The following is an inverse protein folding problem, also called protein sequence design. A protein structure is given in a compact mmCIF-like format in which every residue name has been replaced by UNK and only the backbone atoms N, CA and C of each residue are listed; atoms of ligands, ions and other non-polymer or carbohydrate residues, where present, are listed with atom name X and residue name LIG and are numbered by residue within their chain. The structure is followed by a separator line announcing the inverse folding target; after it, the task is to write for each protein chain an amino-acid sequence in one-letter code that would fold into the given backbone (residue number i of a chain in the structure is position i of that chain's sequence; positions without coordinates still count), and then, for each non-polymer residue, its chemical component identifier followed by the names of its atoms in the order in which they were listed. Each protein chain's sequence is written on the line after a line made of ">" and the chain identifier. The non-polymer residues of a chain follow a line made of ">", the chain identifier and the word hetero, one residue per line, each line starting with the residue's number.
data_IF_172057701410
#
_entry.id   IF_172057701410
#
_cell.length_a   1.000
_cell.length_b   1.000
_cell.length_c   1.000
_cell.angle_alpha   90.00
_cell.angle_beta   90.00
_cell.angle_gamma   90.00
#
_symmetry.space_group_name_H-M   'P 1'
#
loop_
_entity.id
_entity.type
_entity.pdbx_description
1 polymer ?
#
# COMPACT_ATOMS: atom_id res chain seq x y z
N UNK A 1 -15.95 11.90 6.41
CA UNK A 1 -15.00 11.21 7.53
C UNK A 1 -13.79 10.86 6.96
N UNK A 2 -13.08 10.52 7.34
CA UNK A 2 -11.32 10.13 6.67
C UNK A 2 -11.33 8.67 6.89
N UNK A 3 -10.59 7.82 6.38
CA UNK A 3 -10.15 6.37 6.26
C UNK A 3 -8.52 6.81 6.91
N UNK A 4 -7.98 7.65 6.63
CA UNK A 4 -6.68 7.39 7.50
C UNK A 4 -6.67 8.68 8.02
N UNK A 5 -6.48 8.89 9.43
CA UNK A 5 -5.71 10.16 10.19
C UNK A 5 -4.46 9.99 10.69
N UNK A 6 -3.11 11.22 10.43
CA UNK A 6 -2.31 11.24 11.01
C UNK A 6 -1.90 12.21 11.92
N UNK A 7 -1.57 12.17 12.96
CA UNK A 7 -1.61 13.34 13.55
C UNK A 7 0.19 13.15 14.59
N UNK A 8 0.25 14.27 14.61
CA UNK A 8 2.24 14.61 14.86
C UNK A 8 3.06 13.03 14.96
N UNK A 9 2.95 12.67 13.94
CA UNK A 9 3.96 11.52 13.91
C UNK A 9 5.18 11.99 14.22
N UNK A 10 6.29 11.50 14.95
CA UNK A 10 7.67 11.42 14.99
C UNK A 10 8.22 9.69 15.29
N UNK A 11 9.14 9.66 14.44
CA UNK A 11 10.09 8.96 14.56
C UNK A 11 11.45 8.23 14.63
N UNK A 12 12.19 7.97 15.25
CA UNK A 12 13.74 7.49 14.99
C UNK A 12 14.16 6.31 15.47
N UNK A 13 15.66 6.16 14.81
CA UNK A 13 16.10 4.73 15.59
C UNK A 13 17.24 5.37 16.44
N UNK A 14 18.39 5.09 15.53
CA UNK A 14 20.27 5.62 16.34
C UNK A 14 19.83 6.78 15.91
N UNK A 15 19.10 7.71 14.70
CA UNK A 15 19.14 8.79 14.61
C UNK A 15 17.60 9.43 14.15
N UNK A 16 17.12 10.39 14.12
CA UNK A 16 15.77 11.31 13.61
C UNK A 16 15.78 11.15 12.56
N UNK A 17 14.63 10.38 11.72
CA UNK A 17 14.00 10.06 10.69
C UNK A 17 13.38 11.49 10.34
N UNK A 18 12.23 11.58 11.13
CA UNK A 18 10.97 12.39 10.91
C UNK A 18 10.33 13.02 11.91
N UNK A 19 9.77 14.14 12.17
CA UNK A 19 8.84 14.49 13.08
C UNK A 19 8.10 15.46 12.41
N UNK A 20 6.76 15.53 13.63
CA UNK A 20 5.28 16.61 13.10
C UNK A 20 5.07 16.04 11.95
N UNK A 21 4.93 15.20 11.66
CA UNK A 21 4.15 14.44 10.24
C UNK A 21 2.46 14.73 10.62
N UNK A 22 1.66 15.06 9.99
CA UNK A 22 0.75 15.62 9.78
C UNK A 22 -0.33 15.49 8.17
N UNK A 23 -1.22 14.64 7.96
CA UNK A 23 -2.05 14.44 7.04
C UNK A 23 -3.37 13.85 7.06
N UNK A 24 -4.42 13.52 6.44
CA UNK A 24 -5.58 13.44 6.35
C UNK A 24 -6.02 12.96 5.01
N UNK A 25 -6.31 11.51 4.76
CA UNK A 25 -6.96 10.94 3.63
C UNK A 25 -8.66 10.29 3.82
N UNK A 26 -9.00 10.88 2.93
CA UNK A 26 -10.64 10.53 3.13
C UNK A 26 -10.92 9.20 1.80
N UNK A 27 -12.21 8.75 1.86
CA UNK A 27 -12.34 7.66 0.92
C UNK A 27 -12.28 8.47 -0.66
N UNK A 28 -11.72 7.36 -1.69
CA UNK A 28 -11.16 7.60 -2.97
C UNK A 28 -10.24 8.97 -3.29
N UNK A 29 -9.65 8.98 -2.04
CA UNK A 29 -8.45 10.02 -2.04
C UNK A 29 -7.09 9.46 -2.32
N UNK A 30 -5.83 9.61 -2.88
CA UNK A 30 -4.53 9.14 -2.67
C UNK A 30 -3.24 10.18 -2.24
N UNK A 31 -2.37 9.85 -1.72
CA UNK A 31 -1.25 10.49 -1.47
C UNK A 31 -0.28 9.61 -2.04
N UNK A 32 0.82 10.61 -2.59
CA UNK A 32 2.13 9.96 -3.07
C UNK A 32 2.97 10.73 -2.01
N UNK A 33 4.15 9.93 -1.33
CA UNK A 33 4.89 10.57 -0.27
C UNK A 33 6.41 10.04 -1.20
N UNK A 34 6.76 11.21 -1.35
CA UNK A 34 8.20 10.90 -1.84
C UNK A 34 9.19 11.57 -1.02
N UNK A 35 10.74 11.73 -1.59
CA UNK A 35 11.92 12.10 -0.59
C UNK A 35 13.20 11.34 -1.03
N UNK A 36 14.05 11.58 -0.37
CA UNK A 36 15.75 10.90 -0.91
C UNK A 36 15.43 9.54 -0.04
N UNK A 37 16.14 8.87 -0.66
CA UNK A 37 16.57 7.42 -0.31
C UNK A 37 16.95 7.33 1.58
N UNK A 38 16.16 6.51 2.30
CA UNK A 38 16.62 6.80 3.70
C UNK A 38 15.71 7.64 4.38
N UNK A 39 14.96 8.87 3.37
CA UNK A 39 14.23 9.56 4.54
C UNK A 39 12.68 8.89 5.28
N UNK A 40 13.27 7.73 5.56
CA UNK A 40 11.75 6.87 6.22
C UNK A 40 10.47 7.15 5.44
N UNK A 41 10.14 7.08 4.00
CA UNK A 41 9.05 6.75 3.61
C UNK A 41 8.47 5.67 4.26
N UNK A 42 9.22 4.64 3.63
CA UNK A 42 8.75 3.28 3.85
C UNK A 42 8.30 3.17 5.21
N UNK A 43 9.16 3.51 6.40
CA UNK A 43 9.21 3.72 8.00
C UNK A 43 7.55 4.64 8.33
N UNK A 44 7.67 5.61 7.87
CA UNK A 44 6.60 5.86 7.64
C UNK A 44 4.89 5.31 7.47
N UNK A 45 5.02 4.81 5.90
CA UNK A 45 4.01 3.66 5.45
C UNK A 45 4.05 2.58 6.59
N UNK A 46 4.84 2.16 6.76
CA UNK A 46 4.91 0.98 8.18
C UNK A 46 3.98 1.42 9.42
N UNK A 47 4.01 2.55 9.50
CA UNK A 47 3.16 3.15 10.94
C UNK A 47 2.13 3.64 10.61
N UNK A 48 1.62 3.59 9.51
CA UNK A 48 0.29 4.17 8.92
C UNK A 48 -0.21 2.72 8.82
N UNK A 49 0.39 1.98 8.44
CA UNK A 49 -0.36 0.30 7.94
C UNK A 49 -0.37 -0.56 9.12
N UNK A 50 -0.10 -0.02 10.57
CA UNK A 50 0.09 -1.13 11.71
C UNK A 50 1.18 -1.71 12.32
N UNK A 51 2.06 -1.60 10.99
CA UNK A 51 3.41 -2.72 11.21
C UNK A 51 4.61 -2.14 11.98
N UNK A 52 4.47 -0.75 12.14
CA UNK A 52 5.28 -0.37 13.51
C UNK A 52 4.60 0.96 13.97
N UNK A 53 4.99 0.67 15.22
CA UNK A 53 4.40 1.51 16.44
C UNK A 53 5.75 3.06 16.26
N UNK A 54 5.24 4.02 16.40
CA UNK A 54 5.75 5.56 16.16
C UNK A 54 6.71 5.54 17.79
N UNK A 55 7.22 6.73 17.35
CA UNK A 55 7.75 6.94 18.87
C UNK A 55 6.81 8.23 19.81
N UNK A 56 6.38 9.19 19.07
CA UNK A 56 5.35 9.91 19.04
C UNK A 56 4.23 10.20 18.27
N UNK A 57 3.23 10.82 18.88
CA UNK A 57 1.82 10.94 18.23
C UNK A 57 0.96 9.19 17.79
N UNK A 58 -0.02 10.00 17.39
CA UNK A 58 -1.20 8.81 16.82
C UNK A 58 -1.47 8.70 15.58
N UNK A 59 -1.96 7.31 15.06
CA UNK A 59 -2.46 7.10 13.54
C UNK A 59 -3.98 6.68 14.11
N UNK A 60 -4.78 7.24 12.96
CA UNK A 60 -6.74 6.03 13.76
C UNK A 60 -6.22 5.90 12.07
N UNK A 61 -7.33 4.67 11.82
CA UNK A 61 -7.74 4.18 10.78
C UNK A 61 -9.08 4.09 10.95
N UNK A 62 -10.35 4.42 10.24
CA UNK A 62 -11.78 4.46 10.13
C UNK A 62 -12.37 4.95 11.57
N UNK A 63 -11.61 6.37 12.30
CA UNK A 63 -11.72 6.50 13.28
C UNK A 63 -11.18 6.38 14.82
N UNK A 64 -10.34 5.08 14.58
CA UNK A 64 -10.13 4.21 15.71
C UNK A 64 -8.33 4.39 15.69
N UNK A 65 -8.05 5.13 17.24
CA UNK A 65 -6.23 5.10 16.81
C UNK A 65 -5.70 3.90 16.96
N UNK A 66 -5.21 3.00 16.10
CA UNK A 66 -4.64 1.73 15.83
C UNK A 66 -3.54 1.13 16.65
N UNK A 67 -2.95 2.07 17.86
CA UNK A 67 -2.35 1.22 18.52
C UNK A 67 -2.83 1.59 19.77
N UNK A 68 -3.86 1.73 19.99
CA UNK A 68 -4.26 1.79 21.36
C UNK A 68 -5.87 0.36 21.33
N UNK A 69 -5.65 -0.31 20.09
CA UNK A 69 -6.43 -1.19 19.57
C UNK A 69 -5.73 -2.76 20.34
N UNK A 70 -7.16 -3.88 20.68
CA UNK A 70 -6.04 -4.87 20.92
C UNK A 70 -5.55 -5.92 20.14
N UNK A 71 -4.90 -7.06 20.39
CA UNK A 71 -4.54 -7.31 18.71
C UNK A 71 -5.81 -8.40 17.77
N UNK A 72 -6.32 -8.95 18.70
CA UNK A 72 -7.57 -9.04 18.15
C UNK A 72 -8.34 -8.09 16.60
N UNK A 73 -8.59 -6.75 17.40
CA UNK A 73 -9.03 -5.94 16.33
C UNK A 73 -7.81 -5.56 15.12
N UNK A 74 -6.45 -5.38 15.42
CA UNK A 74 -5.41 -4.97 14.71
C UNK A 74 -5.44 -6.30 13.63
N UNK A 75 -5.39 -7.51 13.73
CA UNK A 75 -5.42 -8.66 13.23
C UNK A 75 -6.79 -8.75 12.28
N UNK A 76 -7.84 -8.14 13.11
CA UNK A 76 -9.10 -7.63 12.04
C UNK A 76 -8.95 -6.89 11.07
N UNK A 77 -8.35 -5.96 10.85
CA UNK A 77 -8.38 -4.61 10.23
C UNK A 77 -7.17 -5.33 9.41
N UNK A 78 -6.03 -5.85 9.25
CA UNK A 78 -5.63 -6.37 8.53
C UNK A 78 -5.68 -7.11 7.86
N UNK A 79 -6.94 -8.33 8.18
CA UNK A 79 -7.54 -9.23 7.86
C UNK A 79 -8.58 -8.55 6.75
N UNK A 80 -9.08 -7.72 6.42
CA UNK A 80 -10.64 -7.00 5.68
C UNK A 80 -10.20 -5.66 5.43
N UNK A 81 -9.93 -5.29 6.24
CA UNK A 81 -9.68 -3.44 5.19
C UNK A 81 -8.32 -2.75 4.73
N UNK A 82 -7.62 -2.95 5.95
CA UNK A 82 -6.10 -2.88 5.20
C UNK A 82 -5.07 -4.19 4.08
N UNK A 83 -4.78 -3.30 2.98
CA UNK A 83 -3.91 -3.52 1.87
C UNK A 83 -2.81 -3.29 2.11
N UNK A 84 -1.85 -3.73 1.99
CA UNK A 84 0.03 -3.74 1.90
C UNK A 84 0.76 -4.07 1.27
N UNK A 85 0.97 -3.79 -0.40
CA UNK A 85 2.26 -3.78 -0.81
C UNK A 85 3.35 -3.58 -1.08
N UNK A 86 4.17 -4.13 -0.84
CA UNK A 86 5.67 -3.93 -0.40
C UNK A 86 6.21 -3.83 -1.31
N UNK A 87 7.60 -3.34 -1.81
CA UNK A 87 8.25 -3.35 -2.79
C UNK A 87 9.08 -4.54 -3.18
N UNK A 88 9.35 -5.52 -2.09
CA UNK A 88 9.81 -6.83 -1.83
C UNK A 88 8.44 -7.92 -2.06
N UNK A 89 8.09 -8.73 -3.04
CA UNK A 89 6.76 -9.20 -3.55
C UNK A 89 5.72 -10.12 -2.15
N UNK A 90 6.72 -10.43 -1.20
CA UNK A 90 6.49 -11.76 -0.23
C UNK A 90 5.34 -12.80 -0.52
N UNK A 91 5.87 -13.39 -1.53
CA UNK A 91 4.90 -14.82 -2.50
C UNK A 91 5.42 -15.60 -1.79
N UNK A 92 4.38 -16.57 -1.81
CA UNK A 92 4.89 -18.34 -0.97
C UNK A 92 5.63 -19.11 -2.70
N UNK A 93 6.94 -18.90 -3.02
CA UNK A 93 7.24 -19.57 -4.33
C UNK A 93 7.19 -20.69 -4.78
N UNK A 94 6.87 -21.72 -3.83
CA UNK A 94 6.84 -23.02 -4.35
C UNK A 94 5.26 -23.31 -4.45
N UNK A 95 4.25 -21.76 -4.56
CA UNK A 95 3.35 -21.76 -4.87
C UNK A 95 2.72 -21.36 -6.05
N UNK A 96 1.58 -21.66 -6.69
CA UNK A 96 1.07 -21.07 -8.20
C UNK A 96 0.50 -19.71 -7.57
N UNK A 97 0.61 -18.82 -8.97
CA UNK A 97 0.11 -17.94 -8.69
C UNK A 97 -1.00 -17.82 -8.38
N UNK A 98 -2.10 -18.31 -9.02
CA UNK A 98 -3.64 -18.70 -8.27
C UNK A 98 -3.71 -18.76 -6.60
N UNK A 99 -3.26 -20.01 -6.47
CA UNK A 99 -2.68 -20.32 -4.69
C UNK A 99 -2.51 -19.22 -4.17
N UNK A 100 -1.62 -18.53 -4.19
CA UNK A 100 -0.96 -17.51 -3.78
C UNK A 100 -2.28 -16.42 -3.51
N UNK A 101 -3.14 -16.30 -4.55
CA UNK A 101 -4.25 -14.84 -4.53
C UNK A 101 -5.80 -15.70 -3.74
N UNK A 102 -5.46 -16.49 -4.22
CA UNK A 102 -6.65 -17.51 -3.15
C UNK A 102 -6.57 -17.36 -1.84
N UNK A 103 -5.36 -18.26 -1.88
CA UNK A 103 -5.03 -17.62 0.08
C UNK A 103 -5.62 -16.45 0.43
N UNK A 104 -5.51 -15.10 -0.12
CA UNK A 104 -6.22 -14.10 0.55
C UNK A 104 -7.40 -13.51 0.10
N UNK A 105 -8.26 -14.47 -0.89
CA UNK A 105 -9.30 -14.49 -0.79
C UNK A 105 -10.15 -15.56 0.13
N UNK A 106 -9.85 -16.82 0.59
CA UNK A 106 -10.07 -17.81 1.74
C UNK A 106 -10.12 -16.94 3.05
N UNK A 107 -8.88 -16.27 3.20
CA UNK A 107 -8.60 -15.68 4.61
C UNK A 107 -9.80 -14.45 5.06
N UNK A 108 -9.82 -13.57 3.79
CA UNK A 108 -11.05 -12.56 3.73
C UNK A 108 -12.66 -12.92 3.62
N UNK A 109 -13.12 -14.38 3.15
CA UNK A 109 -14.02 -14.19 2.80
C UNK A 109 -14.13 -13.45 1.23
N UNK A 110 -13.60 -12.95 0.76
CA UNK A 110 -13.95 -12.63 -0.53
C UNK A 110 -14.15 -13.51 -1.83
N UNK A 111 -14.48 -13.57 -3.22
CA UNK A 111 -14.19 -13.67 -4.40
C UNK A 111 -13.50 -12.91 -5.50
N UNK A 112 -12.57 -13.59 -5.95
CA UNK A 112 -11.47 -13.24 -6.73
C UNK A 112 -12.30 -12.60 -8.33
N UNK A 113 -12.02 -11.37 -8.23
CA UNK A 113 -12.30 -10.69 -9.38
C UNK A 113 -11.60 -11.16 -10.77
N UNK A 114 -11.95 -12.09 -11.53
CA UNK A 114 -11.17 -12.24 -12.70
C UNK A 114 -10.73 -11.50 -13.74
N UNK A 115 -11.55 -10.04 -13.54
CA UNK A 115 -11.77 -8.75 -14.34
C UNK A 115 -10.31 -7.80 -13.89
N UNK A 116 -10.09 -7.83 -12.89
CA UNK A 116 -8.88 -7.84 -12.17
C UNK A 116 -7.87 -8.61 -12.38
N UNK A 117 -7.64 -9.88 -12.56
CA UNK A 117 -6.75 -10.48 -13.27
C UNK A 117 -6.08 -10.09 -14.39
N UNK A 118 -7.05 -10.02 -15.24
CA UNK A 118 -7.37 -9.62 -16.67
C UNK A 118 -6.80 -8.50 -16.85
N UNK A 119 -7.17 -6.80 -16.21
CA UNK A 119 -6.61 -5.99 -15.79
C UNK A 119 -4.90 -5.84 -15.81
N UNK A 120 -4.53 -6.70 -14.78
CA UNK A 120 -3.72 -7.14 -14.66
C UNK A 120 -2.41 -7.82 -15.28
N UNK A 121 -2.95 -8.21 -16.44
CA UNK A 121 -2.28 -9.25 -17.04
C UNK A 121 -1.59 -10.23 -16.94
N UNK A 122 -2.43 -11.13 -15.89
CA UNK A 122 -1.68 -12.23 -15.03
C UNK A 122 -2.56 -13.40 -15.09
N UNK A 123 -3.77 -13.08 -15.96
CA UNK A 123 -4.80 -14.12 -16.03
C UNK A 123 -4.01 -15.56 -16.96
N UNK A 124 -2.82 -15.73 -18.07
CA UNK A 124 -2.62 -16.82 -18.06
C UNK A 124 -1.23 -16.89 -17.49
N UNK A 125 -1.08 -16.54 -16.70
CA UNK A 125 -0.10 -17.24 -15.75
C UNK A 125 -0.61 -17.79 -14.38
N UNK A 126 -1.41 -17.81 -13.97
CA UNK A 126 -2.24 -18.13 -13.08
C UNK A 126 -2.10 -19.79 -12.54
N UNK A 127 -1.57 -20.94 -13.54
CA UNK A 127 -1.25 -21.90 -13.24
C UNK A 127 0.13 -22.23 -13.33
N UNK A 128 1.28 -20.84 -13.30
CA UNK A 128 2.24 -21.26 -13.32
C UNK A 128 2.92 -20.69 -11.75
N UNK A 129 3.63 -21.35 -11.33
CA UNK A 129 4.79 -21.32 -10.05
C UNK A 129 5.41 -20.00 -9.93
N UNK A 130 5.17 -19.31 -8.73
CA UNK A 130 5.74 -18.02 -8.56
C UNK A 130 7.06 -17.91 -8.78
N UNK A 131 8.60 -19.10 -8.59
CA UNK A 131 9.40 -19.15 -8.71
C UNK A 131 9.98 -18.86 -10.42
N UNK A 132 8.74 -19.50 -11.51
CA UNK A 132 8.82 -19.60 -12.62
C UNK A 132 8.73 -17.82 -13.15
N UNK A 133 7.79 -16.97 -12.63
CA UNK A 133 7.28 -15.63 -13.64
C UNK A 133 8.73 -14.46 -13.06
N UNK A 134 8.79 -13.85 -14.16
CA UNK A 134 9.50 -12.50 -13.87
C UNK A 134 9.10 -11.62 -12.81
N UNK A 135 9.91 -10.57 -12.24
CA UNK A 135 9.42 -10.05 -11.37
C UNK A 135 8.89 -8.97 -11.37
N UNK A 136 8.66 -8.98 -12.61
CA UNK A 136 7.35 -7.78 -12.70
C UNK A 136 5.85 -8.02 -12.92
N UNK A 137 5.96 -9.66 -13.30
CA UNK A 137 4.88 -10.70 -13.30
C UNK A 137 4.25 -10.71 -11.50
N UNK A 138 5.22 -11.43 -10.88
CA UNK A 138 6.01 -11.54 -9.49
C UNK A 138 4.69 -10.40 -8.62
N UNK A 139 5.18 -9.18 -9.39
CA UNK A 139 4.69 -7.99 -8.43
C UNK A 139 3.28 -7.50 -8.81
N UNK A 140 2.96 -7.71 -10.05
CA UNK A 140 1.22 -7.52 -10.35
C UNK A 140 0.37 -8.86 -9.87
N UNK A 141 0.95 -10.31 -9.44
CA UNK A 141 0.36 -11.09 -8.61
C UNK A 141 0.15 -10.87 -7.18
N UNK A 142 1.79 -9.92 -6.68
CA UNK A 142 1.08 -9.80 -5.02
C UNK A 142 0.56 -8.84 -4.83
N UNK A 143 0.09 -7.71 -6.08
CA UNK A 143 -1.23 -6.80 -6.03
C UNK A 143 -2.40 -7.44 -6.12
N UNK A 144 -2.53 -8.38 -7.11
CA UNK A 144 -3.40 -8.87 -7.35
C UNK A 144 -3.92 -10.13 -5.96
N UNK A 145 -3.23 -10.42 -5.31
CA UNK A 145 -3.31 -11.02 -3.95
C UNK A 145 -3.75 -10.15 -2.94
N UNK A 146 -3.32 -8.47 -2.98
CA UNK A 146 -3.86 -7.38 -1.69
C UNK A 146 -5.36 -7.25 -2.63
N UNK A 147 -5.30 -6.95 -3.47
CA UNK A 147 -7.08 -6.23 -3.83
C UNK A 147 -8.16 -7.59 -4.15
N UNK A 148 -7.32 -8.62 -3.86
CA UNK A 148 -7.95 -10.12 -3.80
C UNK A 148 -9.51 -9.51 -2.22
N UNK A 149 -8.63 -9.29 -1.53
CA UNK A 149 -9.51 -9.15 0.03
C UNK A 149 -10.41 -7.96 0.22
N UNK A 150 -10.37 -6.69 -1.01
CA UNK A 150 -11.21 -6.10 -1.07
C UNK A 150 -10.84 -4.63 -0.02
N UNK A 151 -9.64 -4.59 0.12
CA UNK A 151 -9.22 -3.34 1.48
C UNK A 151 -9.85 -2.06 0.84
N UNK A 152 -9.93 -1.55 2.30
CA UNK A 152 -10.70 -0.38 2.21
C UNK A 152 -9.88 1.11 2.09
N UNK A 153 -7.97 0.58 2.68
CA UNK A 153 -6.87 1.43 2.03
C UNK A 153 -5.92 0.62 1.60
N UNK A 154 -5.12 1.07 0.97
CA UNK A 154 -4.09 0.34 0.44
C UNK A 154 -2.46 1.62 0.74
N UNK A 155 -1.77 0.65 1.43
CA UNK A 155 -0.59 1.22 1.77
C UNK A 155 0.68 0.57 0.65
N UNK A 156 0.87 1.29 -0.52
CA UNK A 156 1.84 0.92 -1.70
C UNK A 156 3.61 1.34 -1.36
N UNK A 157 4.26 0.35 -0.81
CA UNK A 157 5.98 0.79 -0.75
C UNK A 157 6.14 0.07 -2.00
N UNK A 158 6.83 1.73 -3.31
CA UNK A 158 7.60 1.26 -4.58
C UNK A 158 6.82 -0.10 -5.23
N UNK A 159 5.39 0.29 -5.58
CA UNK A 159 4.70 -0.84 -6.24
C UNK A 159 4.84 -0.75 -7.36
N UNK A 160 5.82 -0.28 -7.96
CA UNK A 160 6.27 -0.24 -9.46
C UNK A 160 7.77 -0.05 -10.03
N UNK A 161 8.61 -0.49 -8.96
CA UNK A 161 9.54 -0.13 -9.57
C UNK A 161 10.83 -1.12 -9.55
N UNK A 162 10.00 -2.37 -9.58
CA UNK A 162 11.04 -3.16 -11.02
C UNK A 162 10.12 -3.63 -12.37
N UNK A 163 8.96 -2.24 -12.76
CA UNK A 163 8.32 -3.00 -13.73
C UNK A 163 9.24 -1.29 -14.37
N UNK A 164 8.60 -1.67 -16.16
CA UNK A 164 9.21 -0.67 -17.22
C UNK A 164 7.73 0.20 -17.51
N UNK A 165 8.52 1.56 -17.73
CA UNK A 165 7.25 2.44 -17.96
C UNK A 165 5.53 2.49 -18.08
N UNK A 166 5.36 2.00 -18.97
CA UNK A 166 4.03 1.02 -19.71
C UNK A 166 3.72 0.45 -18.49
N UNK A 167 3.79 -0.82 -18.02
CA UNK A 167 3.49 -1.84 -17.19
C UNK A 167 3.26 -0.76 -15.68
N UNK A 168 4.18 0.13 -15.37
CA UNK A 168 4.14 0.61 -13.78
C UNK A 168 2.77 1.65 -14.46
N UNK A 169 2.71 2.29 -15.06
CA UNK A 169 1.58 2.84 -15.64
C UNK A 169 0.15 2.38 -15.59
N UNK A 170 0.04 1.41 -16.02
CA UNK A 170 -0.82 0.17 -16.07
C UNK A 170 -1.71 -0.54 -14.89
N UNK A 171 -0.39 -0.53 -13.90
CA UNK A 171 -0.43 -1.07 -12.68
C UNK A 171 -0.89 0.28 -11.70
N UNK A 172 -0.58 1.43 -11.90
CA UNK A 172 -1.47 2.59 -11.43
C UNK A 172 -2.74 2.98 -11.58
N UNK A 173 -2.90 2.67 -13.05
CA UNK A 173 -4.17 2.98 -13.57
C UNK A 173 -5.38 1.93 -12.68
N UNK A 174 -4.90 0.73 -12.61
CA UNK A 174 -5.70 -0.43 -11.76
C UNK A 174 -5.84 0.11 -10.45
N UNK A 175 -4.83 0.53 -9.94
CA UNK A 175 -5.16 1.03 -7.94
C UNK A 175 -5.82 2.34 -8.32
N UNK A 176 -5.76 3.56 -9.29
CA UNK A 176 -6.33 4.33 -9.40
C UNK A 176 -8.21 3.85 -9.24
N UNK A 177 -8.21 2.93 -10.25
CA UNK A 177 -9.78 2.15 -10.95
C UNK A 177 -10.35 1.70 -9.09
N UNK A 178 -9.29 1.01 -8.83
CA UNK A 178 -9.73 0.46 -7.84
C UNK A 178 -10.69 1.27 -6.68
N UNK A 179 -9.40 2.52 -5.93
CA UNK A 179 -9.61 2.90 -4.98
C UNK A 179 -11.10 3.86 -5.22
N UNK A 180 -11.44 4.42 -6.57
CA UNK A 180 -12.61 4.72 -6.86
C UNK A 180 -13.79 3.63 -6.84
N UNK A 181 -13.77 2.94 -7.31
CA UNK A 181 -15.16 1.55 -7.27
C UNK A 181 -15.25 1.19 -6.46
N UNK A 182 -14.04 0.66 -5.31
CA UNK A 182 -13.95 0.13 -4.12
C UNK A 182 -14.36 1.37 -2.92
N UNK A 183 -14.64 2.33 -3.02
CA UNK A 183 -14.63 3.92 -2.71
C UNK A 183 -13.28 3.12 -1.16
N UNK A 184 -12.07 3.09 -1.71
CA UNK A 184 -10.69 2.74 -1.11
C UNK A 184 -9.93 4.21 -0.82
N UNK A 185 -8.69 4.11 -0.15
CA UNK A 185 -7.70 5.10 -0.24
C UNK A 185 -6.28 4.70 -0.68
N UNK A 186 -5.71 5.20 -0.97
CA UNK A 186 -4.12 4.84 -1.47
C UNK A 186 -3.45 5.61 -0.48
N UNK A 187 -2.33 5.29 0.12
CA UNK A 187 -1.29 6.00 0.27
C UNK A 187 0.30 5.21 -0.44
N UNK A 188 0.50 6.00 -1.17
CA UNK A 188 1.97 5.85 -2.26
C UNK A 188 3.14 5.90 -1.63
N UNK A 189 4.10 5.15 -1.68
CA UNK A 189 5.31 5.87 -1.52
C UNK A 189 5.97 5.45 -2.76
N UNK A 190 6.70 6.57 -3.27
CA UNK A 190 7.19 6.19 -4.40
C UNK A 190 8.76 7.23 -5.07
N UNK A 191 9.58 7.08 -5.75
CA UNK A 191 10.69 8.04 -6.17
C UNK A 191 9.66 8.34 -7.76
N UNK A 192 9.29 8.40 -8.61
CA UNK A 192 8.49 7.94 -9.76
C UNK A 192 7.66 9.00 -9.70
N UNK A 193 8.14 10.95 -9.64
CA UNK A 193 7.25 11.56 -10.12
C UNK A 193 6.02 11.80 -10.97
N UNK A 194 6.14 11.24 -12.14
CA UNK A 194 4.89 11.07 -13.08
C UNK A 194 3.82 10.24 -12.63
N UNK A 195 4.21 9.45 -11.46
CA UNK A 195 2.92 8.73 -11.25
C UNK A 195 2.65 9.43 -10.02
N UNK A 196 3.53 9.90 -9.21
CA UNK A 196 3.31 11.02 -7.88
C UNK A 196 2.38 12.19 -8.28
N UNK A 197 2.11 12.59 -9.33
CA UNK A 197 1.46 13.76 -9.71
C UNK A 197 -0.09 13.25 -10.22
N UNK A 198 0.03 12.01 -10.20
CA UNK A 198 -1.39 11.38 -10.66
C UNK A 198 -2.29 11.52 -9.00
N UNK A 199 -1.17 11.43 -8.16
CA UNK A 199 -2.20 11.11 -6.90
C UNK A 199 -3.23 12.89 -6.34
N UNK A 200 -4.08 12.78 -5.55
CA UNK A 200 -4.66 13.33 -5.12
C UNK A 200 -3.96 14.74 -4.55
N UNK A 201 -3.00 13.60 -3.38
CA UNK A 201 -2.00 15.17 -3.16
C UNK A 201 -0.68 13.98 -3.27
N UNK A 202 0.17 14.70 -3.44
CA UNK A 202 1.93 14.65 -3.72
C UNK A 202 2.52 15.50 -2.05
N UNK A 203 3.36 14.69 -1.49
CA UNK A 203 4.14 15.31 -0.24
C UNK A 203 5.65 15.17 -0.51
N UNK A 204 6.30 15.85 -0.28
CA UNK A 204 8.07 15.29 0.23
C UNK A 204 8.21 15.37 1.27
N UNK A 205 8.65 14.14 2.18
CA UNK A 205 9.26 13.93 3.68
C UNK A 205 10.44 14.02 3.46
N UNK A 206 10.24 15.00 5.04
CA UNK A 206 11.83 15.60 5.37
C UNK A 206 11.86 15.63 6.58
N UNK A 207 13.04 16.05 7.65
CA UNK A 207 13.44 15.63 9.10
C UNK A 207 11.99 16.37 9.36
N UNK A 208 11.54 17.32 9.10
CA UNK A 208 11.07 18.47 9.91
C UNK A 208 9.54 18.48 9.11
N UNK A 209 8.82 17.01 8.97
CA UNK A 209 7.99 16.72 8.27
C UNK A 209 7.40 16.86 6.95
N UNK A 210 6.11 16.98 6.08
CA UNK A 210 5.65 16.45 4.78
C UNK A 210 5.65 17.98 4.95
N UNK A 211 5.94 18.12 3.49
CA UNK A 211 6.07 19.36 2.68
C UNK A 211 5.45 19.58 0.77
N UNK A 212 4.92 20.44 0.81
CA UNK A 212 4.23 20.46 -0.54
C UNK A 212 5.80 20.56 -1.35
N UNK A 213 5.91 20.13 -2.76
CA UNK A 213 6.90 20.88 -3.42
C UNK A 213 7.27 22.25 -3.36
N UNK A 214 8.50 23.07 -3.16
CA UNK A 214 8.73 24.09 -3.30
C UNK A 214 8.76 24.96 -4.44
#
# INVERSE_FOLDING_TARGET
>A
MSFLHVNNISHSFDYKLFENVNFTLAPRESMAILGVSGSGKSTLLHICSTLLKPNVGEVSLFGNNIYQQSDDETLRLRRYDVGIIFQSHYLFKGFYANENIELSSFISGKEIDETLLKRLGIADFMNYKVGDLSGGQQQRVSIARVLAKKPKIIFADEPTGNLDDKTAQEVMDVLFEYIERENATLLLVTHNQNLAKQCTYKRYLHVDGLKEEA
#
